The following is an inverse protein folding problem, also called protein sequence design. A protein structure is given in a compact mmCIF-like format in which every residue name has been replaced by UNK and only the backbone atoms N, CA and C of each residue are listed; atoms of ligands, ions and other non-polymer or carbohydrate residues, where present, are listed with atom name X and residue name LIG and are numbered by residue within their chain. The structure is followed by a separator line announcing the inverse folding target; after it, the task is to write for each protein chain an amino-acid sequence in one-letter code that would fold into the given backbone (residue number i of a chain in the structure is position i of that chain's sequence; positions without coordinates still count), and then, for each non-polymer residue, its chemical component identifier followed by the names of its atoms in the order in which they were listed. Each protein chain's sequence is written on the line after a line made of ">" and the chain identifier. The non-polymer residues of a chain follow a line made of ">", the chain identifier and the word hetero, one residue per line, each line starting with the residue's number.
data_IF_537676142397
#
_entry.id   IF_537676142397
#
_cell.length_a   1.000
_cell.length_b   1.000
_cell.length_c   1.000
_cell.angle_alpha   90.00
_cell.angle_beta   90.00
_cell.angle_gamma   90.00
#
_symmetry.space_group_name_H-M   'P 1'
#
loop_
_entity.id
_entity.type
_entity.pdbx_description
1 polymer ?
#
# COMPACT_ATOMS: atom_id res chain seq x y z
N UNK A 1 12.45 22.28 3.63
CA UNK A 1 12.42 21.06 2.50
C UNK A 1 10.98 20.29 3.14
N UNK A 2 10.35 20.37 2.05
CA UNK A 2 8.67 20.04 1.99
C UNK A 2 8.75 18.39 2.54
N UNK A 3 7.57 17.89 3.77
CA UNK A 3 7.94 16.80 4.13
C UNK A 3 7.02 15.65 2.64
N UNK A 4 8.12 14.52 2.40
CA UNK A 4 7.84 13.61 1.30
C UNK A 4 6.57 13.34 1.47
N UNK A 5 5.26 12.94 0.59
CA UNK A 5 4.27 12.35 0.37
C UNK A 5 3.99 10.93 0.66
N UNK A 6 3.76 10.38 1.79
CA UNK A 6 3.65 9.20 1.85
C UNK A 6 2.42 8.24 1.79
N UNK A 7 2.98 7.39 0.60
CA UNK A 7 1.78 6.41 -0.05
C UNK A 7 1.91 5.07 0.63
N UNK A 8 0.69 4.41 0.67
CA UNK A 8 0.69 2.55 0.85
C UNK A 8 -0.07 2.69 -0.45
N UNK A 9 0.39 1.72 -0.95
CA UNK A 9 0.16 0.89 -1.97
C UNK A 9 -0.62 -0.81 -1.74
N UNK A 10 -1.74 -0.76 -1.75
CA UNK A 10 -2.17 -2.80 -1.03
C UNK A 10 -2.34 -3.24 -2.91
N UNK A 11 -1.33 -4.27 -2.53
CA UNK A 11 -0.78 -4.78 -4.04
C UNK A 11 -0.82 -6.66 -3.32
N UNK A 12 -0.32 -7.30 -4.36
CA UNK A 12 -0.55 -8.70 -4.89
C UNK A 12 -0.28 -8.76 -6.49
N UNK A 13 -0.19 -7.63 -7.39
CA UNK A 13 -0.42 -7.87 -8.27
C UNK A 13 0.81 -7.36 -9.28
N UNK A 14 0.95 -7.54 -10.43
CA UNK A 14 2.11 -7.19 -11.59
C UNK A 14 1.70 -5.72 -11.46
N UNK A 15 0.46 -4.91 -11.98
CA UNK A 15 0.16 -3.91 -11.62
C UNK A 15 0.94 -2.87 -10.48
N UNK A 16 0.37 -3.34 -8.14
CA UNK A 16 0.67 -2.85 -7.78
C UNK A 16 2.63 -2.65 -7.78
N UNK A 17 3.46 -3.53 -8.46
CA UNK A 17 4.53 -3.61 -8.42
C UNK A 17 5.49 -2.62 -9.53
N UNK A 18 4.43 -2.39 -10.62
CA UNK A 18 4.83 -1.67 -11.43
C UNK A 18 4.66 -0.12 -11.62
N UNK A 19 3.81 0.39 -10.33
CA UNK A 19 3.23 1.07 -9.66
C UNK A 19 4.45 1.77 -8.33
N UNK A 20 4.90 0.57 -7.77
CA UNK A 20 5.50 1.15 -6.60
C UNK A 20 7.27 1.13 -7.60
N UNK A 21 7.08 0.24 -8.47
CA UNK A 21 8.32 0.76 -9.00
C UNK A 21 9.05 2.34 -9.78
N UNK A 22 7.62 2.71 -10.13
CA UNK A 22 7.24 4.18 -10.62
C UNK A 22 7.29 5.24 -9.88
N UNK A 23 7.32 4.98 -8.54
CA UNK A 23 6.97 5.82 -7.16
C UNK A 23 8.30 5.95 -6.59
N UNK A 24 8.64 4.95 -6.57
CA UNK A 24 10.16 4.99 -5.96
C UNK A 24 11.13 5.62 -6.79
N UNK A 25 10.98 6.21 -7.95
CA UNK A 25 11.66 7.20 -8.72
C UNK A 25 11.05 8.29 -8.91
N UNK A 26 9.87 9.05 -8.32
CA UNK A 26 9.40 10.16 -7.86
C UNK A 26 9.98 10.73 -6.86
N UNK A 27 10.54 11.95 -6.90
CA UNK A 27 11.51 13.21 -5.96
C UNK A 27 10.07 13.78 -5.29
N UNK A 28 9.93 13.02 -3.45
CA UNK A 28 8.65 13.94 -2.82
C UNK A 28 7.64 12.33 -2.83
N UNK A 29 7.84 11.09 -3.00
CA UNK A 29 7.56 10.49 -2.74
C UNK A 29 7.85 9.26 -1.64
N UNK A 30 7.35 8.93 -0.18
CA UNK A 30 7.59 8.06 0.26
C UNK A 30 6.55 6.51 0.16
N UNK A 31 6.57 6.10 -0.80
CA UNK A 31 5.99 4.64 -1.38
C UNK A 31 5.93 3.19 -0.38
N UNK A 32 4.98 2.65 0.60
CA UNK A 32 4.88 1.74 0.96
C UNK A 32 4.26 0.49 0.48
N UNK A 33 4.62 -0.82 -0.19
CA UNK A 33 3.72 -1.75 -0.74
C UNK A 33 2.73 -2.88 0.50
N UNK A 34 1.97 -2.77 0.39
CA UNK A 34 1.24 -3.72 1.43
C UNK A 34 0.73 -5.26 0.77
N UNK A 35 1.00 -6.53 1.20
CA UNK A 35 0.90 -7.19 0.98
C UNK A 35 0.43 -8.56 1.49
N UNK A 36 -0.90 -9.28 1.30
CA UNK A 36 -2.04 -9.68 2.13
C UNK A 36 -2.06 -10.93 2.38
N UNK A 37 -1.00 -11.48 1.47
CA UNK A 37 0.19 -12.94 2.32
C UNK A 37 0.18 -13.83 0.96
N UNK A 38 1.75 -14.46 1.15
CA UNK A 38 2.16 -15.60 0.56
C UNK A 38 2.71 -15.86 -0.71
N UNK A 39 2.62 -15.20 -1.59
CA UNK A 39 3.23 -15.31 -3.25
C UNK A 39 4.31 -14.75 -3.69
N UNK A 40 4.50 -13.50 -3.42
CA UNK A 40 5.58 -12.43 -3.78
C UNK A 40 6.46 -11.87 -2.67
N UNK A 41 7.54 -12.39 -3.01
CA UNK A 41 9.07 -11.40 -2.41
C UNK A 41 8.85 -10.00 -2.41
N UNK A 42 9.07 -9.56 -1.22
CA UNK A 42 8.70 -8.43 -0.85
C UNK A 42 9.90 -7.43 -1.78
N UNK A 43 11.20 -7.69 -1.82
CA UNK A 43 12.18 -7.30 -2.55
C UNK A 43 11.74 -6.71 -3.76
N UNK A 44 10.70 -7.40 -4.66
CA UNK A 44 10.68 -7.13 -6.07
C UNK A 44 10.04 -5.74 -6.06
N UNK A 45 9.57 -4.75 -5.18
CA UNK A 45 8.24 -4.07 -5.08
C UNK A 45 9.69 -2.47 -5.44
N UNK A 46 11.08 -2.89 -4.98
CA UNK A 46 11.83 -1.59 -5.07
C UNK A 46 11.41 -0.74 -3.76
N UNK A 47 10.36 -0.52 -3.19
CA UNK A 47 10.15 0.09 -1.84
C UNK A 47 10.01 -0.80 -0.96
N UNK A 48 9.73 -0.10 0.21
CA UNK A 48 9.76 -0.58 1.64
C UNK A 48 8.26 -1.36 1.86
N UNK A 49 8.09 -2.87 2.09
CA UNK A 49 7.24 -3.17 1.88
C UNK A 49 6.58 -3.96 2.99
N UNK A 50 5.62 -4.29 3.44
CA UNK A 50 4.65 -4.76 4.58
C UNK A 50 3.88 -6.33 4.24
N UNK A 51 4.10 -7.43 5.09
CA UNK A 51 3.26 -8.48 4.75
C UNK A 51 2.23 -8.74 5.95
N UNK A 52 0.82 -9.08 5.78
CA UNK A 52 -0.20 -9.42 6.43
C UNK A 52 -1.49 -8.22 6.73
N UNK A 53 -2.68 -8.82 7.29
CA UNK A 53 -3.46 -8.19 7.01
C UNK A 53 -3.60 -6.81 8.16
N UNK A 54 -4.58 -6.06 7.72
CA UNK A 54 -4.77 -5.27 8.69
C UNK A 54 -5.70 -4.88 9.89
N UNK A 55 -6.37 -5.68 10.30
CA UNK A 55 -6.92 -5.86 11.33
C UNK A 55 -8.71 -5.50 11.00
N UNK A 56 -8.97 -5.52 9.57
CA UNK A 56 -10.46 -4.97 9.11
C UNK A 56 -10.25 -3.34 9.04
N UNK A 57 -11.21 -2.59 9.35
CA UNK A 57 -11.01 -1.09 8.26
C UNK A 57 -10.60 -0.47 9.57
N UNK A 58 -10.89 -0.33 11.13
CA UNK A 58 -10.59 0.17 12.24
C UNK A 58 -9.13 0.01 11.99
N UNK A 59 -8.43 -1.23 11.70
CA UNK A 59 -7.03 -1.48 11.64
C UNK A 59 -6.05 -0.97 10.73
N UNK A 60 -6.75 -0.66 9.39
CA UNK A 60 -6.33 -0.06 7.99
C UNK A 60 -6.66 1.48 9.07
N UNK A 61 -7.46 2.02 8.77
CA UNK A 61 -7.30 3.54 9.48
C UNK A 61 -6.52 4.02 10.87
N UNK A 62 -6.31 3.16 11.45
CA UNK A 62 -5.38 3.13 12.65
C UNK A 62 -3.78 2.84 11.88
N UNK A 63 -3.84 2.12 10.80
CA UNK A 63 -2.37 1.87 10.34
C UNK A 63 -1.97 3.57 9.55
N UNK A 64 -3.12 4.03 8.38
CA UNK A 64 -3.15 5.06 7.92
C UNK A 64 -2.80 6.26 8.86
N UNK A 65 -3.07 6.59 9.72
CA UNK A 65 -3.00 7.39 10.62
C UNK A 65 -1.74 7.55 11.46
N UNK A 66 -1.44 6.44 12.47
CA UNK A 66 0.23 6.11 12.93
C UNK A 66 1.14 5.86 12.09
N UNK A 67 0.85 5.99 10.73
CA UNK A 67 1.85 6.14 10.36
C UNK A 67 2.01 7.00 9.02
N UNK A 68 1.21 8.14 8.95
CA UNK A 68 0.94 9.54 8.47
C UNK A 68 0.94 9.66 7.15
N UNK A 69 0.06 7.98 6.88
CA UNK A 69 -0.30 8.42 5.23
C UNK A 69 -1.18 9.10 4.60
N UNK A 70 -0.51 9.49 3.54
CA UNK A 70 -1.53 10.85 2.83
C UNK A 70 -2.24 10.57 1.61
N UNK A 71 -2.00 9.63 1.00
CA UNK A 71 -2.46 8.85 -0.18
C UNK A 71 -2.43 6.97 0.12
N UNK A 72 -3.30 6.31 0.04
CA UNK A 72 -3.93 5.04 -0.23
C UNK A 72 -4.09 4.93 -2.06
N UNK A 73 -3.41 3.85 -1.82
CA UNK A 73 -3.91 3.31 -3.86
C UNK A 73 -4.08 1.89 -3.59
N UNK A 74 -5.27 1.73 -4.29
CA UNK A 74 -5.58 0.10 -4.29
C UNK A 74 -5.32 -0.55 -5.59
N UNK A 75 -4.52 -0.88 -5.22
CA UNK A 75 -4.11 -2.21 -6.82
C UNK A 75 -4.02 -3.45 -6.50
N UNK A 76 -5.01 -3.83 -5.89
CA UNK A 76 -5.28 -5.33 -5.52
C UNK A 76 -5.92 -6.03 -6.64
N UNK A 77 -6.04 -7.33 -6.77
CA UNK A 77 -6.30 -7.77 -7.83
C UNK A 77 -8.08 -7.89 -7.24
N UNK A 78 -9.15 -7.64 -8.69
CA UNK A 78 -10.30 -7.50 -8.83
C UNK A 78 -11.12 -8.59 -8.00
N UNK A 79 -10.27 -9.62 -6.83
CA UNK A 79 -10.80 -10.89 -6.31
C UNK A 79 -10.29 -10.60 -5.02
N UNK A 80 -10.51 -9.28 -4.78
CA UNK A 80 -9.72 -8.83 -3.59
C UNK A 80 -10.80 -7.99 -2.73
N UNK A 81 -11.90 -7.93 -3.35
CA UNK A 81 -13.20 -7.08 -2.96
C UNK A 81 -13.27 -6.71 -1.27
N UNK A 82 -12.49 -7.80 -0.24
CA UNK A 82 -12.79 -7.38 0.89
C UNK A 82 -11.91 -6.05 1.45
N UNK A 83 -10.69 -6.33 0.68
CA UNK A 83 -9.77 -5.31 1.22
C UNK A 83 -9.57 -4.07 0.28
N UNK A 84 -10.55 -3.75 -1.06
CA UNK A 84 -11.01 -2.72 -1.40
C UNK A 84 -12.39 -2.18 -1.03
N UNK A 85 -13.19 -2.88 -0.36
CA UNK A 85 -14.00 -2.08 0.74
C UNK A 85 -13.58 -1.80 1.82
N UNK A 86 -12.37 -2.40 2.61
CA UNK A 86 -11.92 -1.81 4.03
C UNK A 86 -10.81 -0.19 3.44
N UNK A 87 -10.66 -0.31 2.66
CA UNK A 87 -9.67 1.27 1.73
C UNK A 87 -10.65 1.94 2.10
N UNK A 88 -12.16 1.98 1.10
CA UNK A 88 -12.81 2.83 1.04
C UNK A 88 -13.85 3.55 2.11
N UNK A 89 -13.57 2.65 3.12
CA UNK A 89 -13.90 2.67 4.64
C UNK A 89 -13.51 3.38 5.51
N UNK A 90 -12.02 3.44 5.18
CA UNK A 90 -10.78 3.37 6.10
C UNK A 90 -10.77 5.07 5.55
N UNK A 91 -10.20 5.26 4.44
CA UNK A 91 -9.86 6.80 3.54
C UNK A 91 -10.62 7.92 4.05
#
# INVERSE_FOLDING_TARGET
>A
MSDPLRVLVLGGTGEARSLCAALARMPGIAATASLAGVTETPARYGVPARSGGFGGVEGLARYLDEERIDALVDATHPFAERIARNAAAAA
#
